data_IF_343860473787
#
_entry.id   IF_343860473787
#
_cell.length_a   1.000
_cell.length_b   1.000
_cell.length_c   1.000
_cell.angle_alpha   90.00
_cell.angle_beta   90.00
_cell.angle_gamma   90.00
#
_symmetry.space_group_name_H-M   'P 1'
#
loop_
_entity.id
_entity.type
_entity.pdbx_description
1 polymer ?
#
# COMPACT_ATOMS: atom_id res chain seq x y z
N UNK A 1 -8.24 31.65 8.19
CA UNK A 1 -6.99 31.04 8.72
C UNK A 1 -5.73 31.91 7.38
N UNK A 2 -5.01 32.20 8.32
CA UNK A 2 -3.59 32.62 6.72
C UNK A 2 -3.24 31.42 6.38
N UNK A 3 -3.88 31.27 4.75
CA UNK A 3 -3.83 30.18 4.21
C UNK A 3 -2.28 30.71 3.57
N UNK A 4 -1.50 31.08 3.67
CA UNK A 4 0.28 32.04 3.04
C UNK A 4 1.36 31.24 4.10
N UNK A 5 0.74 30.91 5.63
CA UNK A 5 1.51 30.25 6.77
C UNK A 5 2.41 29.19 5.93
N UNK A 6 3.69 28.66 5.75
CA UNK A 6 3.92 27.21 6.41
C UNK A 6 3.83 26.79 7.43
N UNK A 7 3.16 25.35 7.30
CA UNK A 7 3.40 24.79 8.51
C UNK A 7 4.37 23.93 8.79
N UNK A 8 5.18 24.35 9.96
CA UNK A 8 6.33 23.74 9.89
C UNK A 8 6.64 23.38 11.45
N UNK A 9 7.08 22.64 11.68
CA UNK A 9 7.54 21.50 13.19
C UNK A 9 9.17 21.61 13.24
N UNK A 10 9.45 21.88 14.58
CA UNK A 10 10.67 22.09 15.08
C UNK A 10 11.53 20.43 14.96
N UNK A 11 12.91 20.42 15.43
CA UNK A 11 13.44 18.64 15.09
C UNK A 11 13.40 18.62 16.25
N UNK A 12 13.70 18.82 17.49
CA UNK A 12 13.10 18.84 18.47
C UNK A 12 11.71 17.31 19.00
N UNK A 13 9.98 18.46 18.47
CA UNK A 13 9.49 18.12 18.74
C UNK A 13 9.12 16.99 17.47
N UNK A 14 9.75 17.35 16.29
CA UNK A 14 9.16 15.77 15.03
C UNK A 14 9.99 14.76 15.69
N UNK A 15 11.19 14.78 16.08
CA UNK A 15 12.13 13.20 16.92
C UNK A 15 11.54 12.60 18.15
N UNK A 16 9.95 13.49 18.72
CA UNK A 16 9.73 13.01 19.95
C UNK A 16 8.34 12.64 19.60
N UNK A 17 7.61 12.94 18.57
CA UNK A 17 6.21 12.63 18.03
C UNK A 17 6.34 11.28 17.45
N UNK A 18 5.29 10.58 18.03
CA UNK A 18 4.99 9.46 17.68
C UNK A 18 4.37 9.12 16.25
N UNK A 19 5.17 8.93 15.37
CA UNK A 19 4.30 8.50 13.91
C UNK A 19 4.65 7.37 13.48
N UNK A 20 3.56 6.64 13.01
CA UNK A 20 3.33 5.27 12.28
C UNK A 20 4.47 5.10 11.95
N UNK A 21 4.86 3.65 11.64
CA UNK A 21 5.82 2.81 10.96
C UNK A 21 5.49 2.84 9.44
N UNK A 22 6.39 2.83 8.30
CA UNK A 22 6.49 2.68 7.17
C UNK A 22 5.55 1.51 7.13
N UNK A 23 4.48 1.93 5.91
CA UNK A 23 3.38 0.47 5.60
C UNK A 23 4.15 -0.11 4.42
N UNK A 24 3.76 -1.25 4.66
CA UNK A 24 3.94 -2.16 3.25
C UNK A 24 2.77 -3.17 2.76
N UNK A 25 2.30 -3.30 1.35
CA UNK A 25 1.51 -4.42 1.34
C UNK A 25 2.69 -5.89 1.16
N UNK A 26 3.42 -5.56 0.57
CA UNK A 26 4.34 -6.75 0.38
C UNK A 26 6.13 -6.06 1.08
N UNK A 27 5.95 -6.85 1.97
CA UNK A 27 7.21 -6.31 3.35
C UNK A 27 8.15 -6.31 2.38
N UNK A 28 9.03 -5.24 2.85
CA UNK A 28 10.36 -5.23 2.06
C UNK A 28 10.43 -4.74 0.91
N UNK A 29 9.17 -5.05 0.18
CA UNK A 29 9.10 -5.18 -1.38
C UNK A 29 8.30 -3.50 -2.08
N UNK A 30 7.10 -3.22 -1.63
CA UNK A 30 6.13 -3.09 -2.06
C UNK A 30 5.46 -1.92 -0.74
N UNK A 31 6.36 -0.41 -0.76
CA UNK A 31 6.14 0.30 0.16
C UNK A 31 4.51 1.08 -0.06
N UNK A 32 3.77 1.51 1.32
CA UNK A 32 3.07 2.46 0.68
C UNK A 32 3.55 3.80 0.03
N UNK A 33 3.14 4.86 -0.74
CA UNK A 33 3.24 5.35 -1.72
C UNK A 33 3.48 5.03 -3.36
N UNK A 34 4.16 5.85 -3.89
CA UNK A 34 4.03 5.60 -5.49
C UNK A 34 5.57 4.13 -6.17
N UNK A 35 5.11 3.45 -6.35
CA UNK A 35 5.93 2.58 -6.81
C UNK A 35 5.93 2.23 -8.09
N UNK A 36 6.60 1.95 -9.05
CA UNK A 36 7.28 1.39 -10.61
C UNK A 36 7.65 0.42 -10.84
N UNK A 37 6.69 -0.21 -11.54
CA UNK A 37 6.91 -1.51 -11.72
C UNK A 37 7.35 -1.23 -13.36
N UNK A 38 8.43 -1.45 -14.06
CA UNK A 38 9.12 -1.33 -15.50
C UNK A 38 9.70 -2.34 -16.08
N UNK A 39 10.08 -2.04 -17.48
CA UNK A 39 10.62 -3.27 -18.32
C UNK A 39 10.09 -3.20 -19.88
N UNK A 40 10.70 -3.89 -20.91
CA UNK A 40 10.32 -4.41 -22.48
C UNK A 40 8.93 -4.66 -22.39
N UNK A 41 8.28 -4.41 -23.51
CA UNK A 41 6.94 -4.70 -23.70
C UNK A 41 7.14 -6.69 -23.69
N UNK A 42 5.96 -7.06 -23.09
CA UNK A 42 5.63 -8.50 -23.23
C UNK A 42 6.69 -9.11 -22.51
N UNK A 43 6.99 -8.60 -21.46
CA UNK A 43 8.02 -9.83 -20.32
C UNK A 43 7.72 -10.18 -19.30
N UNK A 44 6.65 -9.97 -18.87
CA UNK A 44 5.58 -10.32 -17.90
C UNK A 44 5.08 -9.31 -16.92
N UNK A 45 5.43 -8.03 -16.83
CA UNK A 45 4.86 -7.01 -16.02
C UNK A 45 3.80 -7.06 -15.71
N UNK A 46 2.61 -7.43 -16.42
CA UNK A 46 0.86 -7.12 -16.37
C UNK A 46 1.00 -8.75 -15.32
N UNK A 47 1.78 -9.90 -16.09
CA UNK A 47 1.62 -11.17 -14.96
C UNK A 47 1.89 -11.08 -13.74
N UNK A 48 3.20 -10.18 -13.05
CA UNK A 48 3.46 -9.73 -11.96
C UNK A 48 3.00 -8.93 -11.00
N UNK A 49 2.49 -8.13 -11.76
CA UNK A 49 1.80 -6.89 -11.09
C UNK A 49 0.10 -7.56 -10.53
N UNK A 50 -0.60 -8.34 -11.58
CA UNK A 50 -1.70 -9.03 -11.07
C UNK A 50 -1.49 -10.31 -10.23
N UNK A 51 -0.03 -10.98 -9.95
CA UNK A 51 0.44 -12.16 -9.22
C UNK A 51 0.62 -11.10 -7.96
N UNK A 52 0.89 -9.87 -7.67
CA UNK A 52 1.21 -8.76 -6.31
C UNK A 52 0.13 -8.87 -5.82
N UNK A 53 -1.08 -8.34 -6.72
CA UNK A 53 -2.49 -7.69 -6.25
C UNK A 53 -3.19 -8.87 -5.75
N UNK A 54 -2.91 -10.41 -6.05
CA UNK A 54 -3.87 -11.42 -5.75
C UNK A 54 -2.68 -12.07 -4.49
N UNK A 55 -1.64 -12.03 -4.13
CA UNK A 55 -1.11 -12.17 -2.90
C UNK A 55 -1.56 -11.20 -1.67
N UNK A 56 -1.42 -9.69 -2.16
CA UNK A 56 -2.04 -8.93 -1.40
C UNK A 56 -3.74 -8.98 -0.94
N UNK A 57 -3.93 -9.20 -2.09
CA UNK A 57 -5.56 -8.99 -1.15
C UNK A 57 -5.73 -10.50 -0.47
N UNK A 58 -5.50 -11.30 -0.61
CA UNK A 58 -5.61 -12.51 0.20
C UNK A 58 -4.92 -12.67 1.32
N UNK A 59 -3.57 -11.99 1.59
CA UNK A 59 -2.75 -11.75 2.48
C UNK A 59 -1.62 -12.91 2.59
N UNK A 60 -1.79 -13.22 1.28
CA UNK A 60 -0.45 -14.89 1.21
C UNK A 60 0.94 -14.26 1.41
N UNK A 61 1.94 -15.03 2.03
CA UNK A 61 3.54 -14.01 1.58
C UNK A 61 3.97 -14.32 -0.39
N UNK A 62 4.28 -13.58 -0.30
CA UNK A 62 5.02 -13.78 -1.95
C UNK A 62 6.32 -13.68 -1.91
N UNK A 63 7.26 -14.34 -2.52
CA UNK A 63 8.72 -14.54 -2.43
C UNK A 63 9.49 -14.46 -1.03
N UNK A 64 8.91 -15.05 -0.16
CA UNK A 64 9.07 -15.42 1.45
C UNK A 64 8.68 -14.36 2.33
N UNK A 65 8.03 -13.21 1.96
CA UNK A 65 7.61 -11.99 2.27
C UNK A 65 6.37 -11.52 2.74
N UNK A 66 5.92 -11.26 4.13
CA UNK A 66 4.93 -11.02 4.32
C UNK A 66 4.03 -9.80 3.25
N UNK A 67 2.66 -10.17 3.23
CA UNK A 67 2.09 -9.57 3.18
C UNK A 67 0.80 -8.86 4.17
N UNK A 68 0.57 -7.61 3.76
CA UNK A 68 -0.97 -7.50 5.06
C UNK A 68 -1.71 -7.30 3.45
N UNK A 69 -3.44 -8.11 4.31
CA UNK A 69 -3.93 -8.35 3.43
C UNK A 69 -4.71 -6.86 3.60
N UNK A 70 -5.55 -6.60 2.05
CA UNK A 70 -6.77 -5.73 2.30
C UNK A 70 -7.47 -5.16 0.72
N UNK A 71 -8.37 -4.44 0.95
CA UNK A 71 -8.71 -4.00 -0.50
C UNK A 71 -7.84 -3.81 -1.64
N UNK A 72 -7.59 -4.21 -2.61
CA UNK A 72 -7.38 -3.95 -3.93
C UNK A 72 -8.13 -3.38 -5.16
N UNK A 73 -7.59 -2.17 -5.55
CA UNK A 73 -8.12 -2.48 -7.33
C UNK A 73 -7.13 -2.09 -7.93
N UNK A 74 -7.33 -2.91 -9.10
CA UNK A 74 -6.79 -3.08 -10.50
C UNK A 74 -6.96 -2.75 -11.74
N UNK A 75 -6.28 -1.31 -12.00
CA UNK A 75 -6.86 -0.71 -13.35
C UNK A 75 -6.20 -1.46 -14.20
N UNK A 76 -7.20 -2.55 -15.66
CA UNK A 76 -6.55 -3.19 -16.60
C UNK A 76 -7.09 -2.53 -17.85
N UNK A 77 -6.19 -1.38 -18.19
CA UNK A 77 -6.72 -0.53 -19.16
C UNK A 77 -6.28 -0.84 -20.64
N UNK A 78 -4.81 -1.37 -20.55
CA UNK A 78 -4.79 -2.47 -22.23
C UNK A 78 -5.62 -3.85 -22.41
N UNK A 79 -6.18 -4.16 -21.27
CA UNK A 79 -7.06 -5.26 -21.52
C UNK A 79 -8.49 -4.91 -21.30
N UNK A 80 -8.82 -6.09 -22.13
CA UNK A 80 -11.26 -6.56 -21.39
C UNK A 80 -11.20 -7.33 -20.51
N UNK A 81 -12.31 -7.75 -19.83
CA UNK A 81 -12.69 -8.77 -19.31
C UNK A 81 -12.59 -10.32 -19.03
N UNK A 82 -12.59 -10.86 -20.32
CA UNK A 82 -11.66 -12.02 -20.92
C UNK A 82 -10.56 -12.18 -20.90
N UNK A 83 -10.16 -11.85 -21.13
CA UNK A 83 -8.31 -11.55 -20.75
C UNK A 83 -7.99 -11.62 -19.10
N UNK A 84 -8.94 -10.82 -18.89
CA UNK A 84 -8.54 -11.04 -17.02
C UNK A 84 -8.98 -12.13 -16.52
N UNK A 85 -10.37 -12.57 -17.03
CA UNK A 85 -10.44 -13.78 -16.50
C UNK A 85 -9.61 -15.10 -17.06
N UNK A 86 -8.85 -15.11 -18.07
CA UNK A 86 -8.32 -16.04 -18.68
C UNK A 86 -6.90 -15.84 -18.02
N UNK A 87 -6.62 -15.21 -17.75
CA UNK A 87 -4.93 -14.84 -16.45
C UNK A 87 -5.70 -15.13 -14.83
N UNK A 88 -6.80 -14.81 -14.31
CA UNK A 88 -6.91 -15.33 -13.10
C UNK A 88 -6.93 -17.08 -13.11
N UNK A 89 -7.51 -17.70 -14.01
CA UNK A 89 -7.99 -19.13 -14.09
C UNK A 89 -6.53 -19.69 -14.31
N UNK A 90 -6.07 -19.13 -14.88
CA UNK A 90 -4.15 -19.63 -14.89
C UNK A 90 -3.31 -19.23 -13.38
N UNK A 91 -3.68 -18.26 -12.95
CA UNK A 91 -2.45 -18.44 -11.94
C UNK A 91 -3.37 -18.44 -10.35
N UNK A 92 -4.43 -18.66 -10.44
CA UNK A 92 -5.25 -19.12 -9.31
C UNK A 92 -7.39 -19.65 -9.37
N UNK A 93 -7.31 -20.82 -9.28
CA UNK A 93 -8.73 -21.07 -9.30
C UNK A 93 -9.72 -20.43 -7.45
N UNK A 94 -8.69 -19.83 -7.03
CA UNK A 94 -9.15 -19.13 -5.61
C UNK A 94 -9.39 -17.77 -5.80
N UNK A 95 -10.19 -16.95 -6.24
CA UNK A 95 -10.15 -15.13 -6.49
C UNK A 95 -10.35 -14.75 -4.89
N UNK A 96 -10.09 -13.69 -4.43
CA UNK A 96 -10.42 -13.58 -2.70
C UNK A 96 -11.94 -12.23 -3.54
N UNK A 97 -13.11 -11.94 -2.57
CA UNK A 97 -13.99 -10.96 -3.25
C UNK A 97 -13.07 -9.53 -3.12
N UNK A 98 -11.95 -9.22 -2.42
CA UNK A 98 -11.80 -7.60 -2.37
C UNK A 98 -10.69 -7.06 -3.51
N UNK A 99 -10.28 -8.01 -4.39
CA UNK A 99 -9.99 -7.57 -5.58
C UNK A 99 -10.80 -6.82 -6.27
N UNK A 100 -10.45 -5.86 -6.93
CA UNK A 100 -11.52 -5.22 -7.97
C UNK A 100 -10.84 -4.79 -9.47
N UNK A 101 -11.74 -4.94 -10.23
CA UNK A 101 -11.05 -4.55 -11.48
C UNK A 101 -11.78 -3.59 -12.37
N UNK A 102 -11.24 -2.78 -13.69
CA UNK A 102 -11.81 -1.93 -13.96
C UNK A 102 -10.80 -1.67 -15.43
N UNK A 103 -11.59 -1.97 -16.74
CA UNK A 103 -10.50 -1.52 -17.96
C UNK A 103 -10.78 -0.36 -18.62
N UNK A 104 -11.23 0.38 -18.29
CA UNK A 104 -11.64 2.03 -17.73
C UNK A 104 -11.48 2.78 -17.00
N UNK A 105 -10.83 4.08 -17.20
CA UNK A 105 -10.69 5.01 -16.32
C UNK A 105 -10.20 6.38 -17.11
N UNK A 106 -10.31 7.23 -16.53
CA UNK A 106 -10.23 8.66 -16.37
C UNK A 106 -8.65 9.08 -17.10
N UNK A 107 -8.36 10.10 -17.63
CA UNK A 107 -6.83 10.27 -17.52
C UNK A 107 -7.09 11.15 -16.04
N UNK A 108 -5.40 11.33 -16.06
CA UNK A 108 -5.05 12.15 -14.73
C UNK A 108 -5.80 13.54 -14.62
N UNK A 109 -5.85 14.41 -15.87
CA UNK A 109 -6.68 15.89 -16.16
C UNK A 109 -7.84 15.74 -16.25
N UNK A 110 -8.58 14.22 -16.49
CA UNK A 110 -10.54 14.44 -16.66
C UNK A 110 -10.75 13.77 -15.43
N UNK A 111 -9.58 13.52 -14.07
CA UNK A 111 -10.53 13.28 -12.54
C UNK A 111 -10.08 11.87 -12.20
N UNK A 112 -8.86 10.91 -12.79
CA UNK A 112 -8.75 10.26 -12.61
C UNK A 112 -8.72 9.62 -10.64
N UNK A 113 -7.85 11.22 -10.11
CA UNK A 113 -7.40 11.37 -8.70
C UNK A 113 -8.83 10.90 -8.07
N UNK A 114 -10.14 11.74 -8.67
CA UNK A 114 -11.52 11.53 -7.98
C UNK A 114 -12.14 9.90 -8.11
N UNK A 115 -11.77 9.58 -9.32
CA UNK A 115 -12.24 8.22 -9.43
C UNK A 115 -11.99 6.98 -7.59
N UNK A 116 -10.25 7.36 -7.91
CA UNK A 116 -10.11 6.41 -6.98
C UNK A 116 -9.95 7.31 -5.44
N UNK A 117 -10.00 8.22 -4.68
CA UNK A 117 -10.51 8.51 -3.99
C UNK A 117 -12.21 8.52 -3.25
N UNK A 118 -13.04 8.19 -4.82
CA UNK A 118 -14.02 8.14 -4.63
C UNK A 118 -14.33 6.06 -4.18
N UNK A 119 -13.46 5.42 -5.04
CA UNK A 119 -13.57 3.89 -4.77
C UNK A 119 -12.71 3.56 -3.35
N UNK A 120 -11.59 4.17 -3.05
CA UNK A 120 -11.04 4.51 -1.43
C UNK A 120 -12.35 4.63 -1.02
N UNK A 121 -12.96 5.72 -0.70
CA UNK A 121 -14.13 6.06 0.08
C UNK A 121 -15.09 5.25 0.50
N UNK A 122 -15.76 4.12 -0.35
CA UNK A 122 -16.42 2.94 -0.65
C UNK A 122 -15.86 2.21 -0.14
N UNK A 123 -14.73 1.71 -0.43
CA UNK A 123 -13.83 0.78 0.17
C UNK A 123 -12.74 1.39 1.15
N UNK A 124 -12.91 1.33 2.49
CA UNK A 124 -12.23 2.12 3.46
C UNK A 124 -10.62 0.76 3.75
N UNK A 125 -11.16 0.04 3.63
CA UNK A 125 -9.68 -1.23 3.94
C UNK A 125 -8.78 -1.22 2.53
N UNK A 126 -8.90 -0.29 1.43
CA UNK A 126 -7.91 -0.35 0.08
C UNK A 126 -6.65 -0.12 0.84
N UNK A 127 -5.37 -1.00 0.57
CA UNK A 127 -4.78 -0.32 0.51
C UNK A 127 -3.57 -0.24 -0.52
N UNK A 128 -3.97 -1.18 -1.69
CA UNK A 128 -3.27 -1.03 -2.85
C UNK A 128 -3.93 -0.54 -4.05
N UNK A 129 -3.55 0.66 -5.08
CA UNK A 129 -4.22 0.41 -6.12
C UNK A 129 -3.27 0.07 -7.25
N UNK A 130 -3.53 -0.45 -8.64
CA UNK A 130 -2.71 -0.97 -9.20
C UNK A 130 -3.14 -0.34 -10.59
N UNK A 131 -1.94 0.45 -11.46
CA UNK A 131 -2.21 1.06 -12.73
C UNK A 131 -1.53 0.01 -14.01
N UNK A 132 -1.61 -1.08 -14.76
CA UNK A 132 -1.83 -1.14 -16.21
C UNK A 132 -2.04 -0.73 -17.45
N UNK A 133 -1.83 0.04 -17.90
CA UNK A 133 0.15 0.69 -18.23
C UNK A 133 -0.07 2.79 -17.66
N UNK A 134 0.37 3.06 -17.20
CA UNK A 134 1.02 4.34 -16.88
C UNK A 134 0.52 5.13 -18.51
N UNK A 135 1.08 4.98 -19.38
CA UNK A 135 0.37 5.47 -21.01
C UNK A 135 -0.95 6.01 -21.18
N UNK A 136 -1.53 5.17 -20.67
CA UNK A 136 -3.23 4.83 -20.82
C UNK A 136 -3.76 6.11 -19.26
N UNK A 137 -3.07 6.58 -18.60
CA UNK A 137 -3.99 7.79 -17.48
C UNK A 137 -3.22 8.58 -17.76
N UNK A 138 -2.27 9.22 -18.48
CA UNK A 138 -1.43 10.47 -19.25
C UNK A 138 -2.55 11.61 -19.72
N UNK A 139 -2.17 12.79 -18.99
CA UNK A 139 -3.59 13.91 -18.63
C UNK A 139 -2.75 14.86 -20.22
N UNK A 140 -2.21 14.28 -21.46
CA UNK A 140 -1.95 15.21 -22.27
C UNK A 140 -1.46 14.72 -23.55
N UNK A 141 -2.10 15.46 -24.81
CA UNK A 141 -2.09 14.36 -25.98
C UNK A 141 -0.76 14.58 -26.82
N UNK A 142 0.49 15.36 -26.81
CA UNK A 142 1.06 15.81 -27.39
C UNK A 142 2.49 16.23 -26.54
N UNK A 143 2.34 15.63 -25.32
CA UNK A 143 3.65 16.64 -24.54
C UNK A 143 4.71 14.94 -23.87
N UNK A 144 5.64 14.45 -25.38
CA UNK A 144 6.49 13.75 -24.59
C UNK A 144 7.94 14.50 -23.59
N UNK A 145 7.36 15.02 -22.68
CA UNK A 145 8.45 15.83 -21.78
C UNK A 145 8.35 15.38 -21.02
N UNK A 146 9.64 15.40 -19.87
CA UNK A 146 10.11 15.36 -18.74
C UNK A 146 9.30 16.05 -17.60
N UNK A 147 8.92 17.06 -18.06
CA UNK A 147 7.86 18.07 -17.18
C UNK A 147 6.60 16.88 -16.68
N UNK A 148 5.85 16.57 -18.20
CA UNK A 148 4.68 16.09 -18.53
C UNK A 148 4.67 14.59 -17.05
N UNK A 149 6.06 13.92 -17.53
CA UNK A 149 5.81 12.38 -16.89
C UNK A 149 6.02 13.13 -15.32
N UNK A 150 6.54 13.65 -14.89
CA UNK A 150 7.08 14.23 -13.65
C UNK A 150 6.05 15.27 -12.92
N UNK A 151 5.11 15.53 -13.58
CA UNK A 151 4.07 16.15 -13.48
C UNK A 151 2.88 15.41 -12.52
N UNK A 152 2.68 14.38 -13.96
CA UNK A 152 1.61 13.28 -13.55
C UNK A 152 1.90 12.51 -12.77
N UNK A 153 3.42 11.98 -12.52
CA UNK A 153 3.76 11.26 -11.49
C UNK A 153 3.63 11.95 -10.18
N UNK A 154 3.83 13.11 -9.92
CA UNK A 154 3.81 13.81 -8.82
C UNK A 154 2.32 13.60 -8.01
N UNK A 155 1.29 13.87 -9.33
CA UNK A 155 0.05 14.00 -8.98
C UNK A 155 -0.57 12.67 -8.47
N UNK A 156 -0.06 11.64 -8.66
CA UNK A 156 -0.09 10.57 -8.32
C UNK A 156 0.54 10.27 -6.66
N UNK A 157 1.47 10.49 -6.68
CA UNK A 157 2.38 10.04 -5.25
C UNK A 157 1.42 10.86 -4.43
N UNK A 158 1.16 12.27 -5.09
CA UNK A 158 0.08 13.03 -3.75
C UNK A 158 -1.30 12.23 -3.47
N UNK A 159 -1.89 11.78 -4.58
CA UNK A 159 -3.02 10.64 -4.53
C UNK A 159 -2.65 9.68 -3.38
N UNK A 160 -1.52 8.77 -3.47
CA UNK A 160 -0.91 7.79 -2.84
C UNK A 160 -0.98 7.94 -1.12
N UNK A 161 -0.46 9.33 -1.18
CA UNK A 161 -0.02 10.19 0.08
C UNK A 161 -1.18 10.26 0.93
N UNK A 162 -1.95 11.10 0.10
CA UNK A 162 -3.26 11.59 0.74
C UNK A 162 -4.38 10.23 1.34
N UNK A 163 -4.20 9.61 0.83
CA UNK A 163 -5.51 8.13 0.82
C UNK A 163 -4.77 7.30 1.60
N UNK A 164 -3.25 7.35 2.27
CA UNK A 164 -2.70 6.29 2.64
C UNK A 164 -2.29 4.74 2.35
N UNK A 165 -2.20 4.56 0.74
CA UNK A 165 -2.61 3.46 0.38
C UNK A 165 -1.19 3.24 -0.73
N UNK A 166 -1.03 2.61 -1.47
CA UNK A 166 -0.03 2.12 -2.30
C UNK A 166 -0.01 2.06 -4.05
N UNK A 167 0.42 2.76 -4.60
CA UNK A 167 0.42 3.18 -5.94
C UNK A 167 1.18 2.32 -6.87
N UNK A 168 0.81 1.26 -7.64
CA UNK A 168 1.63 0.53 -8.21
C UNK A 168 1.40 0.66 -9.78
N UNK A 169 2.41 1.31 -10.36
CA UNK A 169 1.94 1.83 -11.76
C UNK A 169 3.21 1.29 -12.62
N UNK A 170 2.35 0.22 -13.41
CA UNK A 170 3.21 -0.49 -14.68
C UNK A 170 3.52 0.12 -15.88
N UNK A 171 5.04 0.39 -15.94
CA UNK A 171 5.55 1.53 -17.50
C UNK A 171 5.95 0.64 -18.60
N UNK A 172 6.08 1.00 -19.64
CA UNK A 172 6.91 0.48 -20.73
C UNK A 172 8.37 1.28 -20.84
N UNK A 173 9.61 0.59 -20.69
CA UNK A 173 11.20 0.88 -21.18
C UNK A 173 11.02 1.15 -22.80
N UNK A 174 11.71 2.60 -22.61
CA UNK A 174 12.51 2.57 -23.97
C UNK A 174 13.42 1.47 -24.39
N UNK A 175 13.84 1.38 -26.04
CA UNK A 175 14.35 0.36 -26.39
C UNK A 175 15.91 0.80 -26.55
N UNK A 176 16.37 1.44 -25.61
CA UNK A 176 17.89 1.99 -25.52
C UNK A 176 18.70 1.03 -24.47
N UNK A 177 19.00 0.71 -24.37
CA UNK A 177 20.09 -0.24 -23.41
C UNK A 177 21.43 0.79 -22.95
N UNK A 178 21.49 0.55 -21.31
CA UNK A 178 21.92 1.28 -20.46
C UNK A 178 22.42 0.40 -19.45
N UNK A 179 23.80 0.35 -19.24
CA UNK A 179 24.65 -0.44 -18.15
C UNK A 179 23.75 -0.40 -16.45
N UNK A 180 23.51 1.02 -16.25
CA UNK A 180 22.38 0.99 -15.42
C UNK A 180 20.99 0.75 -15.62
N UNK A 181 20.16 -0.25 -15.56
CA UNK A 181 18.76 -0.67 -15.41
C UNK A 181 17.73 0.38 -15.08
N UNK A 182 17.58 1.03 -13.91
CA UNK A 182 17.31 2.25 -13.87
C UNK A 182 17.32 2.93 -15.16
N UNK A 183 18.39 3.74 -15.67
CA UNK A 183 18.67 4.46 -16.79
C UNK A 183 17.52 4.27 -18.01
N UNK A 184 17.34 2.62 -17.64
CA UNK A 184 16.37 2.49 -19.19
C UNK A 184 14.96 2.40 -18.64
N UNK A 185 14.52 2.81 -17.48
CA UNK A 185 13.20 3.15 -16.80
C UNK A 185 13.05 4.34 -17.47
N UNK A 186 13.76 5.14 -17.79
CA UNK A 186 12.83 6.81 -18.56
C UNK A 186 13.79 7.34 -19.88
N UNK A 187 13.27 7.56 -20.76
CA UNK A 187 13.84 8.38 -21.24
C UNK A 187 14.26 9.91 -20.88
N UNK A 188 13.84 10.33 -19.41
CA UNK A 188 14.00 10.95 -18.48
C UNK A 188 13.89 10.25 -17.15
N UNK A 189 15.05 10.46 -16.46
CA UNK A 189 15.17 10.26 -15.00
C UNK A 189 13.92 11.13 -13.87
N UNK A 190 13.10 11.51 -14.38
CA UNK A 190 12.09 12.02 -14.22
C UNK A 190 10.79 11.11 -13.23
N UNK A 191 10.20 10.05 -13.53
CA UNK A 191 9.75 8.93 -13.42
C UNK A 191 10.06 8.43 -11.91
N UNK A 192 11.33 7.81 -11.60
CA UNK A 192 12.01 7.17 -11.12
C UNK A 192 12.19 8.07 -9.57
N UNK A 193 13.11 9.65 -10.12
CA UNK A 193 12.38 10.72 -9.12
C UNK A 193 11.46 10.93 -8.41
N UNK A 194 10.58 10.93 -8.95
CA UNK A 194 9.23 11.08 -8.59
C UNK A 194 8.76 10.05 -7.97
N UNK A 195 8.93 8.59 -7.54
CA UNK A 195 8.51 7.31 -7.46
C UNK A 195 8.96 7.17 -5.67
N UNK A 196 8.50 6.33 -5.26
CA UNK A 196 9.00 6.23 -3.56
C UNK A 196 10.02 4.64 -3.82
N UNK A 197 9.57 4.00 -4.90
CA UNK A 197 10.29 2.58 -5.72
C UNK A 197 9.91 2.47 -6.38
N UNK A 198 11.12 1.65 -7.22
CA UNK A 198 11.17 1.64 -8.50
C UNK A 198 11.54 -0.13 -8.93
N UNK A 199 10.97 -0.58 -9.92
CA UNK A 199 11.51 -2.29 -10.04
C UNK A 199 11.68 -2.18 -11.33
N UNK A 200 12.90 -2.41 -12.21
CA UNK A 200 13.11 -2.94 -13.36
C UNK A 200 12.96 -4.10 -14.11
N UNK A 201 12.16 -5.17 -14.52
CA UNK A 201 11.97 -6.44 -14.99
C UNK A 201 13.25 -6.54 -16.01
N UNK A 202 13.97 -7.49 -16.04
CA UNK A 202 14.73 -7.74 -17.07
C UNK A 202 15.16 -9.25 -17.14
N UNK A 203 15.14 -9.09 -18.57
CA UNK A 203 15.01 -10.71 -19.78
C UNK A 203 16.19 -10.37 -20.82
N UNK A 204 17.27 -11.05 -20.29
CA UNK A 204 18.05 -11.45 -21.39
C UNK A 204 17.53 -11.37 -22.89
N UNK A 205 16.92 -12.70 -22.79
CA UNK A 205 16.15 -12.79 -24.12
C UNK A 205 14.47 -13.24 -23.88
N UNK A 206 13.58 -12.91 -24.75
CA UNK A 206 11.88 -13.01 -24.49
C UNK A 206 11.76 -14.89 -24.36
N UNK A 207 12.70 -15.65 -24.81
CA UNK A 207 13.03 -16.99 -24.61
C UNK A 207 12.74 -17.99 -23.71
N UNK A 208 14.30 -17.09 -22.67
CA UNK A 208 14.29 -17.33 -21.75
C UNK A 208 13.09 -17.63 -20.46
N UNK A 209 12.95 -18.36 -19.37
CA UNK A 209 11.68 -18.38 -18.19
C UNK A 209 12.67 -17.82 -16.98
N UNK A 210 14.10 -17.33 -17.26
CA UNK A 210 14.27 -16.43 -16.29
C UNK A 210 14.80 -15.02 -16.12
N UNK A 211 14.50 -14.17 -15.04
CA UNK A 211 14.04 -12.88 -15.15
C UNK A 211 14.89 -12.32 -13.88
N UNK A 212 15.49 -11.07 -13.60
CA UNK A 212 16.30 -10.24 -12.91
C UNK A 212 15.06 -9.00 -12.81
N UNK A 213 14.81 -8.68 -10.89
CA UNK A 213 14.18 -7.61 -11.01
C UNK A 213 15.04 -7.02 -9.87
N UNK A 214 15.57 -5.69 -10.71
CA UNK A 214 16.23 -4.53 -10.14
C UNK A 214 15.09 -4.15 -8.86
N UNK A 215 15.95 -3.55 -7.67
CA UNK A 215 14.70 -3.05 -6.84
C UNK A 215 15.77 -1.60 -6.11
N UNK A 216 15.21 -1.20 -6.17
CA UNK A 216 15.64 0.74 -5.58
C UNK A 216 14.29 1.63 -4.96
N UNK A 217 14.31 2.08 -3.76
CA UNK A 217 13.91 3.11 -3.38
C UNK A 217 13.68 4.30 -1.97
N UNK A 218 13.07 4.98 -1.69
CA UNK A 218 13.48 5.42 -0.31
C UNK A 218 13.37 4.55 1.05
N UNK A 219 12.68 3.98 1.16
CA UNK A 219 11.67 3.03 2.29
C UNK A 219 12.27 1.25 1.87
N UNK A 220 12.57 1.18 0.69
CA UNK A 220 13.52 -0.56 0.17
C UNK A 220 14.71 -0.13 -0.10
N UNK A 221 15.53 -1.25 0.25
CA UNK A 221 17.21 -1.60 -0.49
C UNK A 221 17.21 -1.82 -1.43
N UNK A 222 18.42 -0.92 -2.09
CA UNK A 222 18.42 -1.75 -3.27
C UNK A 222 19.30 -3.14 -3.57
N UNK A 223 18.56 -3.84 -4.79
CA UNK A 223 18.84 -5.58 -4.48
C UNK A 223 18.03 -5.86 -5.58
N UNK A 224 18.62 -6.89 -6.30
CA UNK A 224 18.05 -8.18 -7.40
C UNK A 224 17.63 -9.14 -6.79
N UNK A 225 15.94 -9.19 -7.32
CA UNK A 225 15.83 -10.58 -7.68
C UNK A 225 15.78 -11.24 -8.57
N UNK A 226 16.41 -12.77 -8.50
CA UNK A 226 16.28 -13.26 -9.20
C UNK A 226 15.09 -14.32 -9.70
N UNK A 227 14.39 -14.62 -10.67
CA UNK A 227 13.00 -15.27 -11.05
C UNK A 227 13.03 -15.98 -11.91
N UNK A 228 12.25 -16.81 -11.85
CA UNK A 228 11.75 -18.05 -13.44
C UNK A 228 10.22 -17.72 -13.07
N UNK A 229 10.06 -17.40 -14.83
CA UNK A 229 8.65 -17.78 -15.54
C UNK A 229 8.17 -18.87 -15.37
N UNK A 230 7.07 -19.12 -14.23
CA UNK A 230 6.66 -20.58 -14.41
C UNK A 230 5.79 -20.48 -15.50
N UNK A 231 5.61 -20.72 -16.45
CA UNK A 231 4.80 -20.77 -17.76
C UNK A 231 3.07 -21.37 -18.00
N UNK A 232 2.93 -22.70 -16.52
CA UNK A 232 1.54 -23.25 -16.37
C UNK A 232 0.78 -22.51 -15.27
N UNK A 233 1.41 -21.49 -14.57
CA UNK A 233 0.85 -20.72 -13.84
C UNK A 233 1.04 -19.25 -14.03
N UNK A 234 1.72 -19.19 -15.19
CA UNK A 234 1.99 -17.85 -15.64
C UNK A 234 2.61 -16.55 -14.30
N UNK A 235 3.32 -17.37 -13.35
CA UNK A 235 3.91 -16.60 -12.04
C UNK A 235 4.77 -16.48 -12.17
N UNK A 236 5.76 -15.61 -11.28
CA UNK A 236 7.13 -15.63 -10.99
C UNK A 236 7.77 -16.28 -9.88
N UNK A 237 8.54 -17.02 -9.90
CA UNK A 237 8.83 -17.78 -9.04
C UNK A 237 10.05 -17.69 -8.23
N UNK A 238 10.44 -17.27 -7.41
CA UNK A 238 11.62 -16.57 -6.81
C UNK A 238 12.93 -17.94 -6.97
N UNK A 239 14.05 -17.69 -7.32
CA UNK A 239 15.19 -18.17 -7.34
C UNK A 239 15.82 -18.04 -6.22
N UNK A 240 16.47 -16.31 -6.45
CA UNK A 240 17.12 -15.97 -5.40
C UNK A 240 17.05 -14.31 -5.06
N UNK A 241 16.96 -13.42 -3.93
CA UNK A 241 17.25 -12.76 -3.13
C UNK A 241 18.77 -11.97 -3.09
N UNK A 242 19.04 -11.30 -3.67
CA UNK A 242 20.59 -10.39 -2.96
C UNK A 242 20.54 -9.81 -1.44
N UNK A 243 19.21 -9.72 -0.57
CA UNK A 243 19.62 -9.64 0.45
C UNK A 243 19.51 -10.41 1.62
N UNK A 244 20.47 -10.60 2.13
CA UNK A 244 21.17 -11.59 2.78
C UNK A 244 20.23 -12.02 3.78
N UNK A 245 19.60 -10.92 4.89
CA UNK A 245 18.71 -11.22 5.23
C UNK A 245 16.89 -10.33 5.46
N UNK A 246 16.14 -11.06 5.73
CA UNK A 246 14.78 -10.71 5.80
C UNK A 246 14.51 -9.21 7.18
N UNK A 247 14.06 -8.41 6.88
CA UNK A 247 14.18 -7.45 7.72
C UNK A 247 13.19 -7.50 9.30
N UNK A 248 12.52 -8.65 9.17
CA UNK A 248 11.80 -9.73 9.84
C UNK A 248 12.39 -9.97 11.20
N UNK A 249 13.70 -9.72 11.65
CA UNK A 249 14.83 -9.87 12.58
C UNK A 249 14.65 -8.57 13.49
N UNK A 250 14.26 -8.53 14.76
CA UNK A 250 14.79 -7.64 15.65
C UNK A 250 16.02 -7.81 15.34
N UNK A 251 16.74 -5.72 15.52
CA UNK A 251 17.88 -6.09 15.49
C UNK A 251 18.62 -6.79 17.29
N UNK A 252 19.64 -8.02 17.60
CA UNK A 252 20.12 -7.98 18.62
C UNK A 252 19.93 -7.24 19.83
N UNK A 253 20.21 -5.82 19.67
CA UNK A 253 20.16 -5.06 20.26
C UNK A 253 18.40 -4.60 21.02
N UNK A 254 17.28 -4.69 19.48
CA UNK A 254 16.00 -4.46 20.12
C UNK A 254 15.61 -5.63 20.70
N UNK A 255 15.54 -7.17 20.66
CA UNK A 255 15.73 -7.77 21.19
C UNK A 255 16.04 -8.22 22.78
N UNK A 256 17.37 -7.86 22.84
CA UNK A 256 18.04 -7.09 24.20
C UNK A 256 16.83 -6.52 25.09
N UNK A 257 16.72 -5.37 24.44
CA UNK A 257 16.06 -4.29 25.23
C UNK A 257 14.84 -4.82 25.85
N UNK A 258 13.74 -5.83 24.71
CA UNK A 258 12.46 -6.17 25.34
C UNK A 258 12.55 -7.06 26.47
N UNK A 259 13.84 -7.97 26.15
CA UNK A 259 14.69 -8.96 27.65
C UNK A 259 14.64 -8.14 28.60
N UNK A 260 15.23 -7.02 28.47
CA UNK A 260 15.75 -6.47 29.77
C UNK A 260 14.72 -5.23 30.41
N UNK A 261 13.88 -5.14 29.31
CA UNK A 261 12.54 -4.42 30.08
C UNK A 261 11.51 -4.89 30.62
N UNK A 262 11.38 -6.34 29.98
CA UNK A 262 11.21 -7.18 30.63
C UNK A 262 11.37 -7.95 32.39
N UNK A 263 12.38 -7.48 32.63
CA UNK A 263 13.08 -8.08 33.83
C UNK A 263 12.59 -6.71 34.34
N UNK A 264 12.94 -5.27 34.06
CA UNK A 264 13.33 -3.94 34.69
C UNK A 264 12.00 -3.94 34.80
N UNK A 265 10.67 -4.16 34.41
CA UNK A 265 9.82 -3.56 34.13
C UNK A 265 9.51 -1.97 33.96
N UNK A 266 9.86 -0.75 34.69
CA UNK A 266 10.17 0.30 34.19
C UNK A 266 11.16 1.17 34.38
N UNK A 267 11.72 2.31 34.15
CA UNK A 267 13.49 3.09 33.99
C UNK A 267 12.43 4.63 34.02
N UNK A 268 12.84 5.20 34.27
CA UNK A 268 12.49 7.05 34.29
C UNK A 268 14.05 7.59 34.57
N UNK A 269 14.74 8.67 34.04
CA UNK A 269 15.65 8.87 33.95
C UNK A 269 16.55 9.55 32.86
N UNK A 270 18.14 9.81 32.85
CA UNK A 270 18.13 10.09 31.49
C UNK A 270 18.88 9.24 30.51
N UNK A 271 19.11 9.40 29.19
CA UNK A 271 19.23 8.01 28.13
C UNK A 271 20.45 7.77 28.48
N UNK A 272 21.70 8.74 28.78
CA UNK A 272 22.94 8.00 29.28
C UNK A 272 22.74 7.14 30.73
N UNK A 273 21.81 7.46 31.73
CA UNK A 273 21.81 6.37 32.73
C UNK A 273 21.16 5.33 32.08
N UNK A 274 19.66 5.52 31.11
CA UNK A 274 19.39 4.03 30.92
C UNK A 274 20.55 3.31 30.06
N UNK A 275 21.01 3.64 29.04
CA UNK A 275 21.98 2.63 28.12
C UNK A 275 23.38 2.24 28.77
N UNK A 276 23.60 3.42 30.07
CA UNK A 276 24.56 2.50 31.17
C UNK A 276 23.99 1.35 31.73
N UNK A 277 23.03 1.04 32.21
CA UNK A 277 22.46 -0.12 32.68
C UNK A 277 21.98 -1.52 31.69
N UNK A 278 21.20 -0.74 30.89
CA UNK A 278 21.07 -1.67 29.59
C UNK A 278 22.61 -2.39 28.91
N UNK A 279 23.48 -1.70 28.56
CA UNK A 279 24.98 -2.29 28.20
C UNK A 279 25.20 -3.26 29.33
N UNK A 280 25.27 -2.92 30.90
CA UNK A 280 25.78 -3.56 31.65
C UNK A 280 25.09 -4.71 31.76
N UNK A 281 23.83 -4.97 31.78
CA UNK A 281 23.33 -5.74 31.39
C UNK A 281 23.04 -7.35 30.85
N UNK A 282 22.85 -6.21 29.40
CA UNK A 282 22.66 -7.21 28.47
C UNK A 282 23.97 -8.22 27.40
N UNK A 283 25.30 -6.75 27.59
CA UNK A 283 26.67 -6.83 27.00
C UNK A 283 26.28 -5.96 25.87
N UNK A 284 25.35 -5.42 25.60
CA UNK A 284 25.66 -4.89 24.14
C UNK A 284 26.51 -3.66 24.58
N UNK A 285 26.86 -3.16 23.39
CA UNK A 285 28.11 -1.39 22.98
C UNK A 285 26.89 -0.47 22.35
N UNK A 286 25.99 -0.01 23.06
CA UNK A 286 25.57 0.99 22.17
C UNK A 286 25.62 2.34 22.98
N UNK A 287 25.56 3.42 22.30
CA UNK A 287 25.40 4.55 22.90
C UNK A 287 24.07 5.65 23.10
N UNK A 288 23.87 6.18 23.70
CA UNK A 288 23.19 7.15 23.68
C UNK A 288 21.61 7.72 22.71
N UNK A 289 22.40 7.69 21.53
CA UNK A 289 22.01 8.66 20.11
C UNK A 289 21.95 7.33 19.81
N UNK A 290 22.73 6.37 19.64
CA UNK A 290 22.48 5.13 18.34
C UNK A 290 20.74 4.29 18.97
N UNK A 291 21.07 4.16 20.62
CA UNK A 291 19.78 3.22 20.79
C UNK A 291 18.47 3.70 20.95
N UNK A 292 18.40 5.68 21.39
CA UNK A 292 17.22 6.21 20.80
C UNK A 292 17.03 6.26 19.26
N UNK A 293 17.61 6.35 18.25
CA UNK A 293 17.24 6.04 16.92
C UNK A 293 17.18 4.99 16.45
N UNK A 294 17.58 3.38 16.74
CA UNK A 294 16.88 2.31 17.09
C UNK A 294 15.63 2.35 17.68
N UNK A 295 15.46 2.63 18.95
CA UNK A 295 14.01 2.77 19.54
C UNK A 295 12.57 3.48 18.53
N UNK A 296 13.09 5.10 17.84
CA UNK A 296 12.26 5.50 17.19
C UNK A 296 12.03 4.26 16.01
N UNK A 297 13.29 4.07 15.36
CA UNK A 297 12.73 3.05 14.11
C UNK A 297 12.08 2.05 14.16
N UNK A 298 12.17 0.90 15.33
CA UNK A 298 11.32 0.16 15.46
C UNK A 298 10.00 -0.09 17.17
N UNK A 299 9.75 1.38 17.15
CA UNK A 299 8.97 1.81 18.06
C UNK A 299 7.65 0.85 18.17
N UNK A 300 7.24 0.77 16.90
CA UNK A 300 5.70 -0.37 16.90
C UNK A 300 6.29 -1.69 17.17
N UNK A 301 7.22 -2.40 16.89
CA UNK A 301 7.78 -3.28 17.42
C UNK A 301 7.86 -3.81 18.43
N UNK A 302 8.44 -2.71 19.05
CA UNK A 302 8.39 -2.49 20.59
C UNK A 302 7.38 -2.72 21.10
N UNK A 303 6.28 -1.54 20.91
CA UNK A 303 5.10 -1.22 21.77
C UNK A 303 4.29 -2.79 21.33
N UNK A 304 3.89 -3.56 20.29
CA UNK A 304 3.29 -4.58 20.31
C UNK A 304 4.44 -5.63 20.84
N UNK A 305 5.54 -5.45 21.49
CA UNK A 305 5.79 -6.81 22.36
C UNK A 305 6.06 -6.17 24.16
N UNK A 306 4.90 -5.06 24.10
CA UNK A 306 4.84 -4.76 25.22
C UNK A 306 5.70 -3.21 26.23
N UNK A 307 6.78 -3.14 25.05
CA UNK A 307 7.54 -1.68 25.48
C UNK A 307 7.24 -0.62 24.96
N UNK A 308 6.96 0.35 26.14
CA UNK A 308 6.58 1.57 25.74
C UNK A 308 7.10 2.98 25.92
N UNK A 309 7.63 3.70 25.97
CA UNK A 309 9.06 4.70 26.08
C UNK A 309 8.25 6.21 25.84
N UNK A 310 8.44 7.43 25.99
CA UNK A 310 8.59 9.13 26.17
C UNK A 310 9.59 9.57 26.43
N UNK A 311 9.80 10.39 25.56
CA UNK A 311 11.70 11.20 25.76
C UNK A 311 11.09 12.43 26.14
N UNK A 312 11.43 13.17 27.04
CA UNK A 312 10.87 14.62 27.07
C UNK A 312 12.13 15.46 28.07
N UNK A 313 11.96 16.72 27.83
CA UNK A 313 13.13 17.89 28.64
C UNK A 313 12.56 17.96 30.33
N UNK A 314 12.95 18.21 30.84
CA UNK A 314 12.68 18.79 32.42
C UNK A 314 14.41 19.21 33.11
N UNK A 315 14.16 20.29 33.37
CA UNK A 315 15.33 21.12 34.05
C UNK A 315 16.77 21.21 33.07
N UNK A 316 16.68 20.94 31.69
CA UNK A 316 17.16 21.29 30.87
C UNK A 316 18.06 19.54 30.34
N UNK A 317 17.25 18.99 31.22
CA UNK A 317 17.59 17.57 30.51
C UNK A 317 16.87 16.96 30.09
N UNK A 318 17.55 16.33 28.87
CA UNK A 318 17.16 15.29 28.43
C UNK A 318 16.71 14.05 28.93
N UNK A 319 15.09 13.31 29.62
CA UNK A 319 14.53 12.24 30.36
C UNK A 319 13.95 11.80 29.15
N UNK A 320 14.01 9.90 30.20
CA UNK A 320 13.39 8.98 29.28
C UNK A 320 12.17 7.99 30.39
N UNK A 321 11.27 8.20 29.85
CA UNK A 321 10.42 7.18 30.52
C UNK A 321 10.29 5.82 29.59
N UNK A 322 10.97 4.43 30.09
CA UNK A 322 10.39 3.47 29.05
C UNK A 322 9.91 2.47 30.33
N UNK A 323 8.82 1.82 29.87
CA UNK A 323 7.99 0.60 30.53
C UNK A 323 7.61 -0.36 29.80
N UNK A 324 7.36 -1.58 30.91
CA UNK A 324 6.99 -2.76 29.91
C UNK A 324 5.55 -3.07 30.71
N UNK A 325 4.72 -3.42 29.52
CA UNK A 325 2.98 -3.93 29.99
C UNK A 325 3.38 -5.40 29.07
N UNK A 326 2.75 -6.64 29.94
CA UNK A 326 2.20 -7.92 29.16
C UNK A 326 1.27 -7.23 28.24
N UNK A 327 1.33 -7.92 27.19
CA UNK A 327 0.16 -7.76 25.75
C UNK A 327 -0.52 -8.52 26.16
N UNK A 328 -1.95 -8.52 26.65
CA UNK A 328 -2.99 -9.73 26.52
C UNK A 328 -2.92 -10.04 25.33
N UNK A 329 -2.73 -11.48 24.90
CA UNK A 329 -2.87 -12.42 23.18
C UNK A 329 -4.85 -12.76 23.46
N UNK A 330 -5.24 -11.94 23.18
CA UNK A 330 -6.46 -12.49 22.32
C UNK A 330 -6.67 -13.28 21.68
N UNK A 331 -6.33 -14.71 22.44
CA UNK A 331 -6.27 -16.25 21.79
C UNK A 331 -7.89 -16.07 22.51
N UNK A 332 -9.16 -15.94 21.47
CA UNK A 332 -10.16 -16.59 21.37
C UNK A 332 -9.72 -17.82 20.89
N UNK A 333 -9.62 -19.18 21.76
CA UNK A 333 -9.66 -20.34 21.26
C UNK A 333 -11.02 -20.69 21.32
N UNK A 334 -11.64 -21.09 20.00
CA UNK A 334 -12.72 -22.07 19.90
C UNK A 334 -12.51 -23.14 20.33
N UNK A 335 -13.10 -24.10 21.78
CA UNK A 335 -12.98 -25.40 21.97
C UNK A 335 -14.78 -25.43 21.79
N UNK A 336 -14.86 -26.33 21.07
CA UNK A 336 -16.28 -27.10 21.05
C UNK A 336 -15.98 -28.20 22.29
N UNK A 337 -17.58 -27.90 22.66
CA UNK A 337 -18.12 -29.31 23.18
C UNK A 337 -18.53 -29.53 24.71
N UNK A 338 -20.28 -29.32 24.77
CA UNK A 338 -20.71 -30.07 25.37
C UNK A 338 -21.34 -29.45 26.82
N UNK A 339 -22.44 -29.22 26.78
CA UNK A 339 -23.86 -29.50 27.06
C UNK A 339 -23.49 -30.17 29.21
N UNK A 340 -24.16 -28.70 29.81
CA UNK A 340 -25.54 -29.56 30.41
C UNK A 340 -26.21 -28.11 31.17
N UNK A 341 -27.63 -27.86 31.39
CA UNK A 341 -28.29 -26.79 31.48
C UNK A 341 -28.28 -26.57 32.67
N UNK A 342 -28.16 -24.74 33.12
CA UNK A 342 -29.50 -24.59 34.37
C UNK A 342 -29.47 -22.99 34.04
N UNK A 343 -31.06 -23.28 34.48
CA UNK A 343 -32.34 -22.27 34.09
C UNK A 343 -31.62 -20.77 34.81
N UNK A 344 -31.65 -19.50 34.85
CA UNK A 344 -31.74 -18.08 35.68
C UNK A 344 -32.47 -17.39 34.80
N UNK A 345 -33.81 -17.36 35.10
CA UNK A 345 -34.87 -16.35 35.36
C UNK A 345 -33.90 -14.20 34.59
N UNK A 346 -34.60 -13.97 33.97
CA UNK A 346 -34.41 -12.80 33.78
C UNK A 346 -35.47 -11.95 34.01
N UNK A 347 -35.73 -11.06 34.85
CA UNK A 347 -36.90 -10.33 34.30
C UNK A 347 -36.76 -9.10 33.71
N UNK A 348 -37.57 -8.70 33.11
CA UNK A 348 -38.02 -7.52 32.26
C UNK A 348 -39.11 -7.08 32.97
N UNK A 349 -38.36 -5.57 33.22
CA UNK A 349 -39.41 -4.33 32.92
C UNK A 349 -39.51 -3.38 31.79
N UNK A 350 -40.97 -3.02 31.90
CA UNK A 350 -41.23 -2.75 30.78
C UNK A 350 -41.01 -1.24 30.68
N UNK A 351 -40.87 -0.48 29.48
CA UNK A 351 -41.29 0.84 29.37
C UNK A 351 -42.52 1.28 28.45
N UNK A 352 -43.63 1.61 28.56
CA UNK A 352 -44.64 2.08 28.01
C UNK A 352 -44.80 3.26 26.59
N UNK A 353 -45.90 2.79 25.94
CA UNK A 353 -45.25 3.85 24.75
C UNK A 353 -46.21 5.03 24.90
N UNK A 354 -46.05 5.91 24.11
CA UNK A 354 -47.28 6.92 23.55
C UNK A 354 -46.85 7.47 22.13
N UNK A 355 -47.11 8.14 21.09
CA UNK A 355 -48.71 8.01 20.56
C UNK A 355 -48.80 7.95 18.85
N UNK A 356 -49.74 7.69 18.61
CA UNK A 356 -49.99 7.44 17.30
C UNK A 356 -50.48 9.01 16.66
N UNK A 357 -50.27 8.92 15.38
CA UNK A 357 -51.03 9.34 14.16
C UNK A 357 -50.87 8.83 12.74
N UNK A 358 -51.94 7.75 12.49
CA UNK A 358 -52.09 7.77 11.25
C UNK A 358 -52.60 9.14 10.25
N UNK A 359 -53.27 8.65 9.24
CA UNK A 359 -52.30 8.72 7.79
C UNK A 359 -53.24 9.58 6.73
N UNK A 360 -52.68 10.36 5.91
CA UNK A 360 -53.64 10.71 4.61
C UNK A 360 -53.23 10.00 3.19
N UNK A 361 -53.95 9.16 2.60
CA UNK A 361 -53.88 9.06 1.27
C UNK A 361 -54.38 10.04 0.10
N UNK A 362 -54.13 9.75 -1.07
CA UNK A 362 -54.98 10.20 -2.09
C UNK A 362 -54.09 10.50 -3.71
N UNK A 363 -53.53 9.59 -4.08
CA UNK A 363 -54.20 8.92 -5.52
C UNK A 363 -54.24 9.88 -6.84
N UNK A 364 -53.91 9.22 -7.25
CA UNK A 364 -53.80 9.37 -8.77
C UNK A 364 -54.47 10.04 -9.38
N UNK A 365 -53.59 10.76 -10.83
CA UNK A 365 -54.08 10.98 -11.82
C UNK A 365 -53.05 10.53 -13.24
N UNK A 366 -53.79 9.70 -13.83
CA UNK A 366 -53.14 9.33 -15.16
C UNK A 366 -53.76 10.29 -16.39
N UNK A 367 -53.02 10.24 -17.51
CA UNK A 367 -54.00 10.46 -18.95
C UNK A 367 -53.26 11.62 -20.01
N UNK A 368 -52.60 10.91 -21.32
CA UNK A 368 -52.91 11.04 -22.50
C UNK A 368 -52.30 11.96 -23.11
N UNK A 369 -51.82 11.46 -24.31
CA UNK A 369 -51.83 11.88 -25.75
C UNK A 369 -51.04 13.23 -25.96
N UNK A 370 -50.55 12.94 -27.41
CA UNK A 370 -50.27 12.49 -28.85
C UNK A 370 -49.82 13.18 -29.75
N UNK A 371 -48.98 12.58 -30.20
CA UNK A 371 -48.93 12.92 -32.13
C UNK A 371 -47.89 13.60 -32.54
N UNK A 372 -47.17 12.98 -33.02
CA UNK A 372 -46.70 13.21 -34.84
C UNK A 372 -46.55 14.28 -35.16
N UNK A 373 -45.26 14.67 -35.76
CA UNK A 373 -45.17 14.84 -37.31
C UNK A 373 -43.88 14.77 -37.50
N UNK A 374 -43.03 13.69 -38.52
CA UNK A 374 -42.19 14.72 -39.83
C UNK A 374 -42.71 14.84 -40.71
N UNK A 375 -41.95 15.29 -41.96
CA UNK A 375 -41.12 15.11 -42.52
C UNK A 375 -40.16 16.25 -43.45
N UNK A 376 -39.38 16.30 -44.14
CA UNK A 376 -39.11 16.36 -45.43
C UNK A 376 -37.08 17.24 -45.14
N UNK A 377 -36.42 17.12 -46.14
CA UNK A 377 -35.88 17.06 -47.13
C UNK A 377 -34.97 18.00 -47.58
N UNK A 378 -33.73 18.01 -48.46
CA UNK A 378 -33.45 18.75 -49.31
C UNK A 378 -31.93 18.69 -48.77
N UNK A 379 -31.11 18.07 -49.29
CA UNK A 379 -30.52 17.64 -50.75
C UNK A 379 -29.44 18.90 -51.01
N UNK A 380 -28.37 17.60 -51.51
CA UNK A 380 -27.32 18.41 -52.26
C UNK A 380 -26.29 19.40 -51.97
N UNK A 381 -24.84 19.39 -52.04
CA UNK A 381 -23.78 18.53 -52.75
C UNK A 381 -23.15 19.61 -53.18
N UNK A 382 -21.50 18.78 -53.62
CA UNK A 382 -20.41 19.34 -54.28
C UNK A 382 -19.14 19.63 -53.55
N UNK A 383 -18.58 18.54 -53.24
CA UNK A 383 -17.23 18.34 -54.19
C UNK A 383 -16.24 19.24 -54.47
N UNK A 384 -15.73 18.76 -53.90
CA UNK A 384 -13.39 18.52 -54.14
C UNK A 384 -13.02 19.78 -55.07
N UNK A 385 -11.59 20.58 -55.37
CA UNK A 385 -10.20 19.36 -55.27
C UNK A 385 -9.57 19.49 -54.28
#
# INVERSE_FOLDING_TARGET
MNENKLIVIDGETLLDMRLPPQRFCIQTLLPQGLSILSGASKIGKSWMALDMCLHVAKGEPMWNQTTTSGTVLYLCLEDNYHRIQDRLLKITDDVPSNIYFAISAKTLTEGLGNQIRDFVSEHRDTILVAVDVFQMIRGGENENSYACDYRDMLQLKQIATELNIALLVVHHNRKLKDEDSFNMLSGTNGLLGAADAGFVLLRSTRNQSNATLHCTGRDIESREINLNFDKDTCTWKLISDSMKEPMLLLPKEMAALIAFMQETVSFSGTNTDFVAAFNGRTGCDVNAKGLKQMMNKWRYELESNGVSYRSYRSNGLRLLDISFSEVESDVSASNDGNISGSEISVTCDPCVPDGEREPHSAAVSAVHTGSEKTPEEGATAHCTP
#
